data_IF_060681691114
#
_entry.id   IF_060681691114
#
_cell.length_a   1.000
_cell.length_b   1.000
_cell.length_c   1.000
_cell.angle_alpha   90.00
_cell.angle_beta   90.00
_cell.angle_gamma   90.00
#
_symmetry.space_group_name_H-M   'P 1'
#
loop_
_entity.id
_entity.type
_entity.pdbx_description
1 polymer ?
#
# COMPACT_ATOMS: atom_id res chain seq x y z
N UNK A 1 -15.96 2.09 -6.71
CA UNK A 1 -15.45 1.29 -5.18
C UNK A 1 -13.70 0.97 -5.80
N UNK A 2 -13.37 0.90 -4.51
CA UNK A 2 -11.89 0.91 -4.58
C UNK A 2 -11.39 1.86 -4.37
N UNK A 3 -11.49 3.22 -3.57
CA UNK A 3 -11.06 3.93 -2.83
C UNK A 3 -9.84 4.14 -1.96
N UNK A 4 -9.23 4.16 -1.26
CA UNK A 4 -8.23 3.64 -0.50
C UNK A 4 -7.83 4.64 0.26
N UNK A 5 -7.32 5.92 -0.02
CA UNK A 5 -7.00 6.95 0.65
C UNK A 5 -7.44 7.94 0.13
N UNK A 6 -8.16 8.94 1.11
CA UNK A 6 -8.03 10.89 0.76
C UNK A 6 -6.83 11.54 1.36
N UNK A 7 -6.30 12.15 0.78
CA UNK A 7 -5.05 13.06 0.87
C UNK A 7 -5.53 14.39 0.72
N UNK A 8 -5.19 15.09 2.19
CA UNK A 8 -5.00 16.57 2.37
C UNK A 8 -3.95 17.48 2.13
N UNK A 9 -3.32 18.02 0.98
CA UNK A 9 -1.79 19.22 0.30
C UNK A 9 -1.71 20.30 1.51
N UNK A 10 -0.88 21.19 2.01
CA UNK A 10 -0.96 22.06 2.33
C UNK A 10 -1.44 23.64 1.86
N UNK A 11 -2.02 23.33 0.47
CA UNK A 11 -2.42 24.16 0.08
C UNK A 11 -3.99 24.27 0.24
N UNK A 12 -4.63 23.15 0.67
CA UNK A 12 -5.80 22.68 1.66
C UNK A 12 -6.84 21.78 0.21
N UNK A 13 -6.12 21.14 -0.95
CA UNK A 13 -6.37 20.62 -1.45
C UNK A 13 -6.47 19.02 -1.24
N UNK A 14 -7.88 18.19 -1.89
CA UNK A 14 -7.98 17.24 -1.04
C UNK A 14 -8.13 16.16 -2.38
N UNK A 15 -7.43 15.20 -2.10
CA UNK A 15 -7.58 13.80 -3.91
C UNK A 15 -7.63 12.62 -2.34
N UNK A 16 -8.58 11.73 -4.12
CA UNK A 16 -8.75 10.28 -3.29
C UNK A 16 -8.05 9.33 -4.14
N UNK A 17 -7.01 8.41 -3.46
CA UNK A 17 -6.34 7.54 -4.30
C UNK A 17 -6.57 6.55 -4.48
N UNK A 18 -6.81 5.56 -5.04
CA UNK A 18 -7.33 4.33 -5.91
C UNK A 18 -6.37 2.95 -5.27
N UNK A 19 -6.89 1.75 -5.08
CA UNK A 19 -6.11 0.37 -5.14
C UNK A 19 -5.28 0.57 -6.14
N UNK A 20 -5.84 1.14 -7.58
CA UNK A 20 -4.64 0.89 -8.60
C UNK A 20 -3.75 2.14 -8.81
N UNK A 21 -3.86 3.07 -7.76
CA UNK A 21 -2.69 4.03 -7.97
C UNK A 21 -1.88 3.29 -6.90
N UNK A 22 -1.77 2.06 -6.24
CA UNK A 22 -0.99 1.81 -5.16
C UNK A 22 -0.06 0.44 -5.89
N UNK A 23 -0.31 0.05 -7.14
CA UNK A 23 0.44 -1.02 -7.85
C UNK A 23 1.73 -0.39 -7.93
N UNK A 24 2.68 -0.73 -7.92
CA UNK A 24 3.96 -0.53 -8.32
C UNK A 24 4.61 -1.70 -9.31
N UNK A 25 5.91 -1.57 -10.13
CA UNK A 25 6.51 -2.33 -10.72
C UNK A 25 7.02 -3.15 -9.77
N UNK A 26 7.49 -2.30 -8.93
CA UNK A 26 8.15 -3.21 -7.68
C UNK A 26 7.25 -4.38 -6.69
N UNK A 27 5.98 -3.70 -6.42
CA UNK A 27 5.17 -5.15 -6.24
C UNK A 27 4.56 -6.34 -6.82
N UNK A 28 4.75 -5.68 -8.26
CA UNK A 28 4.75 -7.39 -9.10
C UNK A 28 5.22 -8.06 -9.49
N UNK A 29 7.06 -7.06 -9.32
CA UNK A 29 8.43 -7.66 -8.86
C UNK A 29 8.26 -8.85 -7.69
N UNK A 30 7.76 -8.62 -6.64
CA UNK A 30 7.72 -9.22 -5.33
C UNK A 30 6.82 -10.19 -5.27
N UNK A 31 5.61 -10.23 -5.87
CA UNK A 31 4.62 -11.07 -6.26
C UNK A 31 4.95 -12.14 -6.93
N UNK A 32 6.12 -11.99 -8.35
CA UNK A 32 6.11 -13.05 -9.08
C UNK A 32 7.59 -13.93 -8.57
N UNK A 33 8.16 -13.16 -7.84
CA UNK A 33 9.26 -14.00 -6.97
C UNK A 33 8.90 -15.06 -5.65
N UNK A 34 7.85 -14.37 -5.31
CA UNK A 34 7.01 -14.58 -3.92
C UNK A 34 6.45 -15.82 -4.68
N UNK A 35 5.52 -16.01 -5.98
CA UNK A 35 5.22 -16.73 -6.34
C UNK A 35 5.72 -17.73 -6.80
N UNK A 36 7.09 -17.39 -7.67
CA UNK A 36 7.99 -18.54 -7.83
C UNK A 36 8.46 -19.50 -6.75
N UNK A 37 8.58 -18.67 -5.84
CA UNK A 37 9.33 -19.31 -4.33
C UNK A 37 8.60 -20.45 -3.96
N UNK A 38 7.36 -20.24 -3.90
CA UNK A 38 6.19 -21.13 -3.73
C UNK A 38 6.12 -22.44 -4.63
N UNK A 39 5.98 -22.39 -5.66
CA UNK A 39 6.55 -22.90 -6.66
C UNK A 39 7.60 -24.67 -6.78
N UNK A 40 8.42 -23.27 -6.21
CA UNK A 40 9.97 -24.27 -6.46
C UNK A 40 9.24 -25.14 -4.44
N UNK A 41 9.29 -24.72 -3.18
CA UNK A 41 8.74 -25.28 -2.78
C UNK A 41 7.83 -26.36 -2.73
N UNK A 42 6.70 -26.12 -4.01
CA UNK A 42 5.94 -27.74 -4.31
C UNK A 42 6.75 -28.39 -4.68
N UNK A 43 7.74 -28.41 -5.45
CA UNK A 43 8.50 -29.23 -6.53
C UNK A 43 9.18 -29.59 -5.07
N UNK A 44 10.03 -29.20 -3.94
CA UNK A 44 10.96 -29.84 -3.40
C UNK A 44 10.02 -31.03 -2.00
N UNK A 45 8.81 -30.15 -2.12
CA UNK A 45 7.97 -31.12 -1.03
C UNK A 45 7.12 -32.22 -1.56
N UNK A 46 6.21 -32.06 -2.77
CA UNK A 46 5.39 -32.89 -3.43
C UNK A 46 5.94 -33.58 -4.42
N UNK A 47 7.35 -33.03 -5.10
CA UNK A 47 7.55 -33.20 -6.79
C UNK A 47 6.81 -32.89 -7.77
N UNK A 48 5.88 -31.51 -7.63
CA UNK A 48 5.02 -30.81 -8.92
C UNK A 48 6.07 -30.03 -9.21
N UNK A 49 5.81 -29.91 -10.34
CA UNK A 49 6.76 -28.95 -11.32
C UNK A 49 5.78 -28.13 -11.70
N UNK A 50 6.10 -26.64 -11.69
CA UNK A 50 5.57 -25.87 -12.75
C UNK A 50 4.87 -24.38 -11.74
N UNK A 51 4.35 -23.48 -12.22
CA UNK A 51 4.01 -22.45 -11.80
C UNK A 51 2.29 -22.53 -11.45
N UNK A 52 1.68 -22.64 -10.90
CA UNK A 52 0.34 -22.35 -10.76
C UNK A 52 -0.71 -21.18 -10.64
N UNK A 53 -1.73 -21.19 -10.83
CA UNK A 53 -2.77 -20.17 -10.69
C UNK A 53 -2.86 -19.69 -8.75
N UNK A 54 -2.68 -20.79 -8.11
CA UNK A 54 -2.70 -20.88 -6.76
C UNK A 54 -1.51 -19.69 -6.10
N UNK A 55 -0.16 -20.21 -6.87
CA UNK A 55 0.43 -19.44 -5.97
C UNK A 55 0.43 -18.01 -6.48
N UNK A 56 0.37 -17.41 -7.58
CA UNK A 56 -0.09 -16.41 -8.04
C UNK A 56 -1.14 -15.59 -7.15
N UNK A 57 -2.12 -16.34 -6.97
CA UNK A 57 -3.12 -15.69 -6.22
C UNK A 57 -2.93 -15.53 -4.66
N UNK A 58 -1.97 -16.56 -3.82
CA UNK A 58 -1.31 -16.76 -2.48
C UNK A 58 -0.24 -15.55 -2.86
N UNK A 59 0.70 -15.28 -3.35
CA UNK A 59 1.60 -14.44 -3.46
C UNK A 59 0.84 -13.04 -3.46
N UNK A 60 -0.18 -12.66 -4.34
CA UNK A 60 -0.70 -11.61 -4.58
C UNK A 60 -1.43 -10.69 -2.94
N UNK A 61 -2.36 -11.66 -2.39
CA UNK A 61 -2.85 -11.83 -0.96
C UNK A 61 -1.80 -11.85 -0.21
N UNK A 62 -0.53 -12.62 -0.06
CA UNK A 62 0.58 -12.03 0.88
C UNK A 62 1.30 -10.82 0.56
N UNK A 63 1.35 -10.48 -0.95
CA UNK A 63 1.71 -9.25 -0.37
C UNK A 63 1.06 -7.78 -0.33
N UNK A 64 -0.39 -7.97 -0.50
CA UNK A 64 -0.92 -7.06 -0.27
C UNK A 64 -0.49 -7.18 1.53
N UNK A 65 -0.87 -8.52 2.14
CA UNK A 65 -0.85 -8.15 3.50
C UNK A 65 0.37 -7.41 4.33
N UNK A 66 1.28 -7.90 3.80
CA UNK A 66 2.61 -7.16 3.33
C UNK A 66 2.77 -5.45 3.65
N UNK A 67 2.11 -4.81 2.59
CA UNK A 67 1.66 -3.95 1.96
C UNK A 67 0.59 -2.78 2.85
N UNK A 68 -0.11 -4.09 3.67
CA UNK A 68 -1.43 -2.98 4.37
C UNK A 68 -0.40 -3.00 5.74
N UNK A 69 0.53 -3.30 6.03
CA UNK A 69 1.26 -2.62 7.47
C UNK A 69 1.81 -1.08 6.65
N UNK A 70 1.84 -0.60 5.87
CA UNK A 70 2.25 0.60 5.40
C UNK A 70 1.24 1.77 6.49
N UNK A 71 -0.06 1.45 6.65
CA UNK A 71 -0.58 2.75 7.68
C UNK A 71 0.31 2.98 8.93
N UNK A 72 1.55 1.83 9.49
CA UNK A 72 1.79 2.12 10.23
C UNK A 72 3.27 2.35 10.44
N UNK A 73 3.83 2.90 9.36
CA UNK A 73 5.40 3.68 8.64
C UNK A 73 4.15 4.98 8.18
N UNK A 74 4.19 5.73 9.25
CA UNK A 74 3.64 7.35 8.77
C UNK A 74 5.12 8.38 8.86
N UNK A 75 5.33 8.46 7.47
CA UNK A 75 6.34 9.38 6.70
C UNK A 75 5.85 9.67 6.05
N UNK A 76 5.44 11.15 6.28
CA UNK A 76 4.83 11.99 4.66
C UNK A 76 5.88 12.14 4.10
N UNK A 77 7.20 11.58 4.51
CA UNK A 77 8.05 12.05 3.03
C UNK A 77 8.12 11.25 2.42
N UNK A 78 7.57 9.66 2.64
CA UNK A 78 7.64 8.36 1.44
C UNK A 78 6.46 8.50 0.89
N UNK A 79 5.42 9.10 0.93
CA UNK A 79 4.21 9.63 0.42
C UNK A 79 4.53 10.84 -0.75
N UNK A 80 5.07 11.55 -0.69
CA UNK A 80 5.50 12.75 -1.27
C UNK A 80 6.35 11.91 -2.75
N UNK A 81 7.18 11.07 -2.31
CA UNK A 81 7.77 10.36 -3.23
C UNK A 81 7.12 9.59 -4.47
N UNK A 82 5.93 8.63 -3.58
CA UNK A 82 4.74 7.73 -4.10
C UNK A 82 3.63 8.64 -5.14
N UNK A 83 3.60 9.86 -4.73
CA UNK A 83 2.26 10.34 -5.10
C UNK A 83 2.53 10.92 -6.91
N UNK A 84 4.11 11.15 -6.80
CA UNK A 84 4.66 11.12 -7.96
C UNK A 84 4.08 12.85 -8.94
N UNK A 85 3.38 13.45 -8.37
CA UNK A 85 2.28 14.53 -8.94
C UNK A 85 2.14 15.74 -7.06
N UNK A 86 1.96 16.83 -8.09
CA UNK A 86 2.69 18.13 -7.52
C UNK A 86 3.46 18.45 -6.35
N UNK A 87 4.31 18.77 -6.51
CA UNK A 87 5.25 19.03 -5.49
C UNK A 87 4.90 20.14 -4.03
N UNK A 88 4.14 19.93 -3.91
CA UNK A 88 3.08 20.28 -2.32
C UNK A 88 2.85 18.81 -1.60
N UNK A 89 3.22 19.43 -0.42
CA UNK A 89 3.47 18.44 0.77
C UNK A 89 2.25 18.09 1.41
N UNK A 90 2.05 17.04 1.79
CA UNK A 90 0.88 16.31 2.26
C UNK A 90 0.96 16.72 3.31
N UNK A 91 -0.15 16.61 3.98
CA UNK A 91 -0.72 17.26 5.88
C UNK A 91 -1.20 16.41 6.31
N UNK A 92 -2.15 15.62 5.85
CA UNK A 92 -3.25 14.66 6.23
C UNK A 92 -3.36 13.15 5.28
N UNK A 93 -3.67 12.38 6.11
CA UNK A 93 -3.40 10.99 5.38
C UNK A 93 -5.05 10.58 6.15
N UNK A 94 -6.16 9.74 5.48
CA UNK A 94 -6.92 9.17 5.85
C UNK A 94 -7.53 7.66 4.92
N UNK A 95 -6.93 6.70 5.65
CA UNK A 95 -7.95 5.43 4.80
C UNK A 95 -9.57 5.73 4.69
N UNK A 96 -10.29 5.13 3.56
CA UNK A 96 -11.43 5.11 3.46
C UNK A 96 -11.73 3.69 3.52
N UNK A 97 -12.22 3.47 4.87
CA UNK A 97 -12.74 2.13 5.15
C UNK A 97 -14.05 2.21 4.56
N UNK A 98 -14.37 1.38 3.57
CA UNK A 98 -15.81 1.30 2.85
C UNK A 98 -16.65 -0.11 3.91
N UNK A 99 -17.12 0.24 4.63
CA UNK A 99 -17.80 0.09 5.25
C UNK A 99 -19.67 -0.46 4.77
N UNK A 100 -20.39 -1.35 4.79
CA UNK A 100 -21.58 -1.41 4.21
C UNK A 100 -22.53 -0.53 4.71
N UNK A 101 -22.34 0.71 5.48
CA UNK A 101 -23.29 1.62 6.22
C UNK A 101 -22.47 2.49 6.58
N UNK A 102 -22.33 3.64 5.22
CA UNK A 102 -21.88 4.97 4.48
C UNK A 102 -20.58 4.73 5.52
N UNK A 103 -19.70 6.36 4.72
CA UNK A 103 -18.56 6.76 4.64
C UNK A 103 -18.34 6.90 6.14
N UNK A 104 -18.07 5.97 7.38
CA UNK A 104 -17.29 5.80 8.49
C UNK A 104 -15.57 6.46 8.13
N UNK A 105 -15.30 7.17 8.84
CA UNK A 105 -14.26 8.09 8.97
C UNK A 105 -12.97 6.81 9.54
N UNK A 106 -12.39 6.29 8.26
CA UNK A 106 -11.15 4.99 8.59
C UNK A 106 -9.92 5.95 9.70
N UNK A 107 -9.14 5.51 10.22
CA UNK A 107 -8.40 5.16 11.14
C UNK A 107 -7.40 6.79 10.67
N UNK A 108 -7.83 8.11 10.78
CA UNK A 108 -6.52 9.04 10.63
C UNK A 108 -5.33 8.77 11.42
N UNK A 109 -4.29 9.20 10.40
CA UNK A 109 -3.08 9.52 10.75
C UNK A 109 -2.68 11.15 10.73
N UNK A 110 -2.21 11.27 11.92
CA UNK A 110 -2.29 12.77 12.64
C UNK A 110 -0.46 13.04 12.46
N UNK A 111 -0.32 13.94 11.52
CA UNK A 111 1.08 14.43 11.60
C UNK A 111 1.38 14.94 12.56
N UNK A 112 1.99 14.12 13.81
CA UNK A 112 2.45 15.14 14.94
C UNK A 112 3.89 16.02 14.55
N UNK A 113 3.21 17.15 13.98
CA UNK A 113 4.44 18.37 14.07
C UNK A 113 5.15 18.61 15.54
N UNK A 114 6.18 17.93 15.35
CA UNK A 114 7.63 18.35 16.12
C UNK A 114 8.62 16.87 15.45
N UNK A 115 9.64 17.54 14.60
CA UNK A 115 10.97 16.69 14.93
C UNK A 115 11.71 18.12 14.83
N UNK A 116 12.11 18.78 16.04
CA UNK A 116 12.88 20.12 16.36
C UNK A 116 14.35 19.29 15.34
N UNK A 117 15.10 20.23 14.75
CA UNK A 117 16.10 20.86 14.17
C UNK A 117 16.82 20.43 15.18
N UNK A 118 17.79 19.37 14.40
CA UNK A 118 19.09 19.02 15.46
C UNK A 118 20.48 19.87 14.78
N UNK A 119 20.85 20.65 15.85
CA UNK A 119 22.00 20.82 16.14
C UNK A 119 23.17 20.43 15.75
#
# INVERSE_FOLDING_TARGET
ENQFLEVTYAGGDKEILYFKDFNSGAMIANIVDRAKKMAIKDLLTHDQRGLRVEHLLTACTDEFHENEDLPNTTNPGDWARVSGRKGERIVYIRTIVQGKMGSEPGRSIDTLSNTGQYL
#
